data_IF_797241249427
#
_entry.id   IF_797241249427
#
_cell.length_a   1.000
_cell.length_b   1.000
_cell.length_c   1.000
_cell.angle_alpha   90.00
_cell.angle_beta   90.00
_cell.angle_gamma   90.00
#
_symmetry.space_group_name_H-M   'P 1'
#
loop_
_entity.id
_entity.type
_entity.pdbx_description
1 polymer ?
#
# COMPACT_ATOMS: atom_id res chain seq x y z
N UNK A 1 17.39 4.99 18.09
CA UNK A 1 17.85 3.35 18.33
C UNK A 1 19.26 3.58 17.03
N UNK A 2 20.06 3.13 17.57
CA UNK A 2 21.64 2.91 16.81
C UNK A 2 21.19 1.58 15.72
N UNK A 3 21.46 1.42 14.37
CA UNK A 3 21.28 0.73 13.79
C UNK A 3 21.69 -0.60 13.78
N UNK A 4 22.59 -0.96 14.79
CA UNK A 4 23.31 -2.02 15.48
C UNK A 4 21.77 -2.73 15.82
N UNK A 5 21.80 -2.02 17.14
CA UNK A 5 20.42 -2.12 18.28
C UNK A 5 18.97 -2.75 17.09
N UNK A 6 18.37 -2.04 15.88
CA UNK A 6 17.60 -2.19 14.85
C UNK A 6 17.66 -3.31 14.83
N UNK A 7 19.18 -4.28 13.72
CA UNK A 7 19.39 -5.09 13.31
C UNK A 7 18.91 -6.47 14.61
N UNK A 8 19.77 -6.11 15.82
CA UNK A 8 19.27 -7.07 16.42
C UNK A 8 17.67 -7.43 16.84
N UNK A 9 17.19 -6.20 17.21
CA UNK A 9 15.76 -6.19 17.80
C UNK A 9 14.19 -6.80 15.88
N UNK A 10 15.26 -6.54 15.54
CA UNK A 10 14.68 -6.49 13.78
C UNK A 10 14.69 -8.50 13.29
N UNK A 11 15.90 -8.83 14.20
CA UNK A 11 15.34 -10.24 13.71
C UNK A 11 14.45 -11.31 14.23
N UNK A 12 13.65 -10.71 15.06
CA UNK A 12 12.38 -11.18 15.89
C UNK A 12 11.46 -10.79 14.72
N UNK A 13 10.99 -9.51 13.94
CA UNK A 13 10.23 -8.82 13.56
C UNK A 13 10.51 -9.25 12.21
N UNK A 14 11.38 -9.65 11.11
CA UNK A 14 11.61 -9.64 9.67
C UNK A 14 11.00 -8.61 9.36
N UNK A 15 11.01 -7.31 9.29
CA UNK A 15 10.76 -6.20 8.95
C UNK A 15 11.87 -5.71 7.66
N UNK A 16 13.19 -5.74 7.94
CA UNK A 16 13.90 -5.30 6.70
C UNK A 16 14.33 -6.69 5.93
N UNK A 17 14.22 -6.27 4.71
CA UNK A 17 15.17 -7.76 3.95
C UNK A 17 17.19 -7.19 3.89
N UNK A 18 17.13 -5.89 3.95
CA UNK A 18 18.12 -5.16 3.55
C UNK A 18 18.27 -3.85 4.64
N UNK A 19 19.30 -3.74 5.00
CA UNK A 19 19.70 -2.75 5.80
C UNK A 19 20.84 -1.67 5.54
N UNK A 20 20.29 -0.34 4.96
CA UNK A 20 21.18 0.46 4.37
C UNK A 20 22.73 0.78 4.98
N UNK A 21 23.69 0.83 4.95
CA UNK A 21 24.93 1.16 5.04
C UNK A 21 24.78 2.83 5.24
N UNK A 22 25.65 3.54 5.82
CA UNK A 22 25.28 4.85 5.58
C UNK A 22 25.63 5.71 3.99
N UNK A 23 24.33 6.15 3.71
CA UNK A 23 23.41 6.64 2.66
C UNK A 23 24.07 8.46 2.74
N UNK A 24 24.28 8.95 1.68
CA UNK A 24 24.39 10.46 1.40
C UNK A 24 22.77 11.30 1.49
N UNK A 25 22.64 11.80 2.16
CA UNK A 25 21.29 12.59 2.15
C UNK A 25 22.34 14.16 2.52
N UNK A 26 21.17 15.29 2.20
CA UNK A 26 21.42 16.67 2.30
C UNK A 26 21.80 16.84 3.80
N UNK A 27 22.76 17.77 4.71
CA UNK A 27 22.55 17.83 5.61
C UNK A 27 21.61 19.01 6.56
N UNK A 28 20.88 18.99 5.48
CA UNK A 28 19.39 19.93 6.22
C UNK A 28 18.33 19.45 5.40
N UNK A 29 17.29 19.84 6.11
CA UNK A 29 15.95 19.96 4.95
C UNK A 29 14.58 19.44 6.30
N UNK A 30 13.29 19.36 6.07
CA UNK A 30 12.26 18.72 6.43
C UNK A 30 12.50 17.38 7.00
N UNK A 31 13.31 16.38 6.53
CA UNK A 31 13.22 15.24 7.09
C UNK A 31 14.54 15.35 7.76
N UNK A 32 15.40 15.80 8.30
CA UNK A 32 16.61 16.00 8.65
C UNK A 32 16.30 15.49 9.81
N UNK A 33 17.64 14.57 10.21
CA UNK A 33 16.86 13.65 11.77
C UNK A 33 15.98 12.74 12.14
N UNK A 34 14.76 12.41 10.85
CA UNK A 34 14.05 11.34 10.73
C UNK A 34 15.07 10.24 10.06
N UNK A 35 14.54 9.05 10.01
CA UNK A 35 14.88 7.90 9.78
C UNK A 35 13.49 7.19 9.00
N UNK A 36 13.59 6.42 8.20
CA UNK A 36 12.67 5.59 6.88
C UNK A 36 13.28 4.17 6.50
N UNK A 37 12.01 4.09 6.18
CA UNK A 37 12.52 2.15 5.63
C UNK A 37 11.37 2.75 4.27
N UNK A 38 12.48 2.33 3.54
CA UNK A 38 11.68 1.97 2.23
C UNK A 38 11.19 0.16 1.59
N UNK A 39 10.09 0.51 0.68
CA UNK A 39 9.30 -0.90 0.57
C UNK A 39 10.50 -1.57 -0.13
N UNK A 40 10.30 -2.96 -0.52
CA UNK A 40 11.85 -3.25 -1.25
C UNK A 40 11.33 -3.09 -2.77
N UNK A 41 9.89 -2.86 -3.05
CA UNK A 41 9.38 -2.36 -4.93
C UNK A 41 10.21 -1.21 -5.18
N UNK A 42 10.37 -0.41 -4.41
CA UNK A 42 10.97 0.68 -4.65
C UNK A 42 12.87 0.72 -4.93
N UNK A 43 12.91 1.42 -5.89
CA UNK A 43 14.14 2.02 -6.41
C UNK A 43 14.66 2.70 -5.66
N UNK A 44 15.91 1.95 -4.80
CA UNK A 44 16.84 3.08 -4.13
C UNK A 44 18.59 2.95 -4.48
N UNK A 45 18.87 3.60 -5.09
CA UNK A 45 20.28 3.32 -5.63
C UNK A 45 21.31 2.90 -5.06
N UNK A 46 21.66 1.81 -5.16
CA UNK A 46 23.06 0.66 -4.66
C UNK A 46 22.74 -0.31 -3.68
N UNK A 47 21.01 -0.06 -3.54
CA UNK A 47 20.73 -1.30 -2.81
C UNK A 47 19.73 -2.18 -4.07
N UNK A 48 19.40 -3.12 -3.09
CA UNK A 48 18.84 -4.21 -3.66
C UNK A 48 17.06 -4.17 -3.79
N UNK A 49 16.44 -3.79 -4.85
CA UNK A 49 15.09 -3.93 -4.94
C UNK A 49 14.48 -4.97 -5.60
N UNK A 50 14.18 -5.88 -4.52
CA UNK A 50 14.41 -7.49 -4.67
C UNK A 50 13.22 -8.03 -5.08
N UNK A 51 11.97 -7.04 -4.91
CA UNK A 51 10.48 -7.45 -4.07
C UNK A 51 9.85 -8.39 -3.66
N UNK A 52 10.97 -8.89 -2.83
CA UNK A 52 10.79 -10.38 -2.04
C UNK A 52 10.57 -11.62 -2.49
N UNK A 53 11.10 -11.26 -3.72
CA UNK A 53 11.32 -12.28 -4.57
C UNK A 53 12.70 -12.73 -4.80
N UNK A 54 12.37 -14.25 -4.94
CA UNK A 54 14.20 -15.17 -5.90
C UNK A 54 14.51 -14.53 -7.07
N UNK A 55 13.36 -14.02 -7.57
CA UNK A 55 13.40 -13.74 -9.27
C UNK A 55 14.39 -12.10 -9.44
N UNK A 56 14.62 -11.30 -8.22
CA UNK A 56 15.37 -10.40 -7.83
C UNK A 56 15.77 -9.85 -6.94
N UNK A 57 16.56 -11.39 -6.58
CA UNK A 57 17.51 -11.27 -4.73
C UNK A 57 18.64 -10.64 -5.00
N UNK A 58 19.22 -10.85 -6.37
CA UNK A 58 20.50 -10.12 -6.62
C UNK A 58 20.33 -8.67 -7.41
N UNK A 59 19.28 -7.96 -7.92
CA UNK A 59 18.86 -7.08 -8.34
C UNK A 59 19.18 -5.93 -7.39
N UNK A 60 20.41 -5.11 -7.96
CA UNK A 60 21.08 -3.78 -7.68
C UNK A 60 20.15 -2.32 -8.45
N UNK A 61 20.01 -1.97 -7.50
CA UNK A 61 19.15 -0.40 -8.17
C UNK A 61 19.90 0.04 -9.01
N UNK A 62 19.89 0.45 -10.02
CA UNK A 62 20.95 1.69 -10.78
C UNK A 62 20.84 2.98 -10.81
N UNK A 63 19.62 3.27 -10.21
CA UNK A 63 18.86 4.59 -10.26
C UNK A 63 18.18 4.78 -8.84
N UNK A 64 18.21 6.18 -8.28
CA UNK A 64 16.80 6.40 -7.17
C UNK A 64 15.68 6.41 -8.33
N UNK A 65 14.68 6.25 -6.77
CA UNK A 65 12.85 6.47 -7.63
C UNK A 65 12.97 8.41 -7.45
N UNK A 66 12.09 8.39 -8.17
CA UNK A 66 12.19 9.85 -8.03
C UNK A 66 11.85 10.75 -6.56
N UNK A 67 11.08 9.59 -5.98
CA UNK A 67 10.44 9.81 -4.36
C UNK A 67 11.80 9.52 -3.70
N UNK A 68 12.41 8.85 -3.95
CA UNK A 68 13.56 8.64 -2.91
C UNK A 68 14.44 10.03 -3.74
N UNK A 69 14.94 10.46 -4.41
CA UNK A 69 15.66 11.70 -4.58
C UNK A 69 15.41 12.94 -4.17
N UNK A 70 13.79 13.01 -3.83
CA UNK A 70 13.10 13.93 -2.79
C UNK A 70 13.42 14.21 -1.71
N UNK A 71 12.70 12.87 -1.09
CA UNK A 71 13.59 12.52 0.50
C UNK A 71 14.99 12.45 0.86
N UNK A 72 15.76 12.34 0.19
CA UNK A 72 17.13 12.47 0.04
C UNK A 72 17.39 14.27 0.51
N UNK A 73 17.16 14.65 -0.76
CA UNK A 73 16.97 15.94 -0.99
C UNK A 73 16.56 17.05 0.35
N UNK A 74 15.77 15.99 1.16
CA UNK A 74 15.30 16.59 2.57
C UNK A 74 16.05 16.42 4.09
N UNK A 75 16.81 15.48 3.33
CA UNK A 75 17.93 14.99 4.29
C UNK A 75 17.60 13.78 5.46
N UNK A 76 16.71 12.82 4.94
CA UNK A 76 15.94 11.99 5.51
C UNK A 76 17.61 10.94 5.76
N UNK A 77 17.00 10.32 6.37
CA UNK A 77 18.00 8.94 6.72
C UNK A 77 17.57 7.72 6.46
N UNK A 78 17.75 6.88 5.31
CA UNK A 78 17.51 5.74 4.92
C UNK A 78 17.87 4.53 6.04
N UNK A 79 17.11 3.97 6.46
CA UNK A 79 17.87 3.00 7.42
C UNK A 79 17.66 1.33 6.47
N UNK A 80 17.17 1.17 5.68
CA UNK A 80 16.77 0.08 4.99
C UNK A 80 15.36 -0.08 4.13
N UNK A 81 15.66 -1.07 3.04
CA UNK A 81 14.89 -1.64 2.52
C UNK A 81 13.91 -2.48 3.22
N UNK A 82 12.62 -2.47 3.73
CA UNK A 82 11.27 -3.15 3.88
C UNK A 82 11.20 -4.29 3.68
N UNK A 83 10.67 -5.43 4.20
CA UNK A 83 10.04 -6.47 3.59
C UNK A 83 8.76 -6.39 3.09
N UNK A 84 8.16 -7.32 1.86
CA UNK A 84 6.70 -7.39 1.66
C UNK A 84 6.36 -8.38 1.05
N UNK A 85 4.61 -8.64 0.57
CA UNK A 85 4.87 -9.68 -0.36
C UNK A 85 5.31 -9.49 -1.52
N UNK A 86 5.38 -10.78 -1.93
CA UNK A 86 6.64 -11.11 -3.46
C UNK A 86 5.68 -9.98 -4.50
N UNK A 87 6.51 -9.38 -4.95
CA UNK A 87 5.82 -8.50 -5.78
C UNK A 87 4.60 -7.80 -5.38
N UNK A 88 4.47 -7.30 -4.34
CA UNK A 88 3.41 -6.70 -3.48
C UNK A 88 2.17 -7.53 -3.88
N UNK A 89 2.08 -9.05 -4.13
CA UNK A 89 1.19 -10.19 -4.46
C UNK A 89 0.70 -10.23 -2.97
N UNK A 90 -0.21 -10.20 -2.57
CA UNK A 90 -0.85 -10.66 -1.17
C UNK A 90 -1.61 -9.41 0.11
N UNK A 91 -1.63 -10.20 1.07
CA UNK A 91 -2.28 -8.90 1.61
C UNK A 91 -1.80 -9.51 3.40
N UNK A 92 -0.71 -10.21 3.49
CA UNK A 92 -0.79 -10.54 4.75
C UNK A 92 1.24 -10.68 4.69
N UNK A 93 2.50 -10.65 3.78
CA UNK A 93 3.44 -10.49 3.70
C UNK A 93 4.06 -11.83 4.21
N UNK A 94 3.61 -12.92 4.32
CA UNK A 94 3.48 -14.51 4.22
C UNK A 94 4.40 -14.74 3.26
N UNK A 95 4.20 -14.34 1.56
CA UNK A 95 4.19 -14.70 0.42
C UNK A 95 6.03 -14.24 0.04
N UNK A 96 6.21 -13.55 0.95
CA UNK A 96 8.12 -13.05 1.39
C UNK A 96 9.25 -14.11 0.94
N UNK A 97 10.22 -14.29 0.25
CA UNK A 97 10.75 -15.15 -0.03
C UNK A 97 12.40 -14.84 0.95
N UNK A 98 11.83 -14.39 1.89
CA UNK A 98 13.07 -13.70 3.39
C UNK A 98 11.84 -14.01 4.01
N UNK A 99 11.00 -15.28 4.19
CA UNK A 99 10.00 -14.99 5.35
C UNK A 99 9.11 -14.30 5.85
N UNK A 100 7.92 -14.42 6.46
CA UNK A 100 6.79 -13.71 7.13
C UNK A 100 7.33 -12.62 7.80
N UNK A 101 6.86 -11.42 7.70
CA UNK A 101 7.35 -10.34 9.21
C UNK A 101 5.89 -10.85 9.73
N UNK A 102 6.39 -10.29 11.50
CA UNK A 102 5.76 -10.34 12.52
C UNK A 102 4.76 -9.08 12.66
N UNK A 103 3.45 -9.35 13.27
CA UNK A 103 3.11 -8.43 13.29
C UNK A 103 3.25 -7.72 14.96
N UNK A 104 3.96 -6.19 15.13
CA UNK A 104 4.43 -5.90 16.70
C UNK A 104 3.30 -5.48 17.57
N UNK A 105 1.55 -5.33 16.85
CA UNK A 105 0.47 -5.15 17.38
C UNK A 105 -0.35 -6.42 18.26
N UNK A 106 0.16 -7.55 17.50
CA UNK A 106 -0.54 -8.81 17.71
C UNK A 106 0.30 -9.55 17.59
N UNK A 107 1.53 -10.00 18.30
CA UNK A 107 2.57 -11.05 18.35
C UNK A 107 1.77 -12.59 17.62
N UNK A 108 2.94 -13.14 16.81
CA UNK A 108 2.26 -14.05 16.07
C UNK A 108 1.15 -14.41 15.49
N UNK A 109 0.64 -12.75 14.72
CA UNK A 109 -0.46 -12.69 13.50
C UNK A 109 0.30 -11.93 12.89
N UNK A 110 -0.36 -11.94 11.30
CA UNK A 110 0.26 -11.09 10.41
C UNK A 110 0.29 -10.00 10.62
N UNK A 111 0.48 -8.59 9.91
CA UNK A 111 0.95 -7.52 10.10
C UNK A 111 0.16 -7.03 9.23
N UNK A 112 -0.52 -7.69 7.99
CA UNK A 112 -1.18 -7.40 6.87
C UNK A 112 -0.08 -7.40 5.74
N UNK A 113 -0.27 -7.04 4.80
CA UNK A 113 0.69 -6.68 3.36
C UNK A 113 -0.14 -6.10 2.30
N UNK A 114 0.70 -5.69 0.98
CA UNK A 114 1.73 -5.87 0.99
C UNK A 114 2.64 -5.29 1.13
N UNK A 115 2.75 -4.31 2.13
CA UNK A 115 3.37 -3.41 2.78
C UNK A 115 4.07 -3.36 3.87
N UNK A 116 4.35 -4.58 4.40
CA UNK A 116 4.30 -5.50 5.37
C UNK A 116 5.13 -5.42 6.79
N UNK A 117 6.73 -5.14 6.19
CA UNK A 117 8.17 -4.32 7.11
C UNK A 117 7.96 -3.30 7.01
N UNK A 118 7.49 -2.41 6.07
CA UNK A 118 7.34 -1.13 6.35
C UNK A 118 5.97 -0.64 7.53
N UNK A 119 5.15 -1.48 7.76
CA UNK A 119 3.94 -0.97 9.08
C UNK A 119 4.62 -1.72 10.32
N UNK A 120 5.58 -2.76 9.97
CA UNK A 120 6.04 -3.35 11.03
C UNK A 120 7.12 -2.49 11.69
N UNK A 121 8.18 -1.86 10.30
CA UNK A 121 9.24 -1.22 11.05
C UNK A 121 8.63 -0.08 11.91
N UNK A 122 7.49 0.60 11.27
CA UNK A 122 7.08 1.81 12.35
C UNK A 122 6.15 1.98 13.51
N UNK A 123 5.63 0.30 13.44
CA UNK A 123 5.10 0.14 14.47
C UNK A 123 5.70 -0.15 15.61
N UNK A 124 6.73 -1.14 15.74
CA UNK A 124 8.13 -1.25 16.62
C UNK A 124 9.14 0.18 16.72
N UNK A 125 9.24 1.20 16.23
CA UNK A 125 9.74 2.90 16.46
C UNK A 125 11.28 2.24 15.98
N UNK A 126 11.63 1.36 14.74
CA UNK A 126 12.63 0.92 14.15
C UNK A 126 12.97 2.24 13.08
N UNK A 127 11.70 2.88 13.00
CA UNK A 127 11.74 3.89 12.12
C UNK A 127 10.70 4.99 12.28
N UNK A 128 11.17 6.16 12.13
CA UNK A 128 9.89 7.44 12.05
C UNK A 128 8.89 7.01 10.94
N UNK A 129 9.55 6.91 10.15
CA UNK A 129 8.09 7.04 8.72
C UNK A 129 8.75 6.00 8.04
N UNK A 130 7.48 5.31 6.73
CA UNK A 130 8.03 4.39 6.22
C UNK A 130 7.33 4.78 4.83
N UNK A 131 7.41 4.34 3.14
CA UNK A 131 7.64 4.68 2.31
C UNK A 131 6.64 2.80 1.71
N UNK A 132 5.24 2.58 1.28
CA UNK A 132 5.15 1.50 0.88
C UNK A 132 4.57 2.01 -0.36
N UNK A 133 3.62 0.47 -1.19
CA UNK A 133 3.09 0.62 -2.29
C UNK A 133 1.56 0.57 -1.84
N UNK A 134 0.39 0.99 -2.40
CA UNK A 134 -1.23 0.60 -2.40
C UNK A 134 -1.25 0.09 -3.51
N UNK A 135 -1.90 -1.19 -3.90
CA UNK A 135 -2.41 -1.43 -4.87
C UNK A 135 -4.20 -1.49 -5.10
N UNK A 136 -4.26 -2.45 -3.90
CA UNK A 136 -5.66 -2.48 -3.71
C UNK A 136 -5.96 -2.14 -2.03
N UNK A 137 -5.08 -2.11 -1.48
CA UNK A 137 -5.21 -1.88 0.37
C UNK A 137 -3.52 -1.70 0.59
N UNK A 138 -2.73 -2.15 -0.01
CA UNK A 138 -1.32 -2.91 0.15
C UNK A 138 -0.87 -1.79 1.39
N UNK A 139 -1.03 -0.41 1.32
CA UNK A 139 -0.90 0.50 2.35
C UNK A 139 -1.45 0.66 3.55
N UNK A 140 -2.54 1.00 3.42
CA UNK A 140 -3.77 0.89 4.35
C UNK A 140 -4.25 -0.22 5.27
N UNK A 141 -4.10 -1.44 4.40
CA UNK A 141 -4.19 -3.17 5.59
C UNK A 141 -3.25 -2.74 6.37
N UNK A 142 -1.74 -2.88 6.02
CA UNK A 142 -0.91 -3.68 7.10
C UNK A 142 -1.04 -2.37 8.24
N UNK A 143 -1.40 -1.08 7.79
CA UNK A 143 -1.28 0.35 8.94
C UNK A 143 -2.27 0.18 9.54
N UNK A 144 -3.65 -0.41 9.35
CA UNK A 144 -4.68 -1.11 10.30
C UNK A 144 -4.29 -2.38 11.30
N UNK A 145 -3.81 -3.56 10.67
CA UNK A 145 -2.76 -4.38 11.24
C UNK A 145 -2.14 -3.95 12.42
N UNK A 146 -1.34 -3.01 11.77
CA UNK A 146 -0.30 -2.90 12.95
C UNK A 146 -0.22 -1.33 13.57
N UNK A 147 -1.79 -1.08 13.79
CA UNK A 147 -2.27 0.21 14.63
C UNK A 147 -1.68 1.82 14.16
N UNK A 148 -0.72 1.78 12.66
CA UNK A 148 -0.18 3.16 12.79
C UNK A 148 -1.18 3.45 11.62
N UNK A 149 -0.89 5.07 10.75
CA UNK A 149 -1.06 5.64 10.01
C UNK A 149 -0.70 5.29 8.98
N UNK A 150 -1.52 4.86 7.70
CA UNK A 150 -0.98 4.56 6.67
C UNK A 150 -1.93 5.28 5.30
N UNK A 151 -1.50 6.06 4.64
CA UNK A 151 -2.19 6.68 3.64
C UNK A 151 -1.84 6.45 2.06
N UNK A 152 -2.86 6.27 1.25
CA UNK A 152 -3.08 6.21 -0.24
C UNK A 152 -3.26 7.32 -1.07
N UNK A 153 -2.16 7.85 -1.44
CA UNK A 153 -2.85 9.28 -1.79
C UNK A 153 -3.63 9.16 -3.60
N UNK A 154 -3.88 10.40 -3.91
CA UNK A 154 -4.87 10.36 -5.01
C UNK A 154 -3.56 10.21 -6.31
N UNK A 155 -4.34 8.92 -7.28
CA UNK A 155 -3.38 8.00 -8.15
C UNK A 155 -2.69 9.50 -9.25
N UNK A 156 -1.67 9.64 -9.28
CA UNK A 156 -1.01 10.46 -10.13
C UNK A 156 -0.18 11.39 -8.97
N UNK A 157 -0.81 12.19 -7.90
CA UNK A 157 0.04 13.24 -7.22
C UNK A 157 1.09 12.88 -7.09
N UNK A 158 1.72 11.25 -6.39
CA UNK A 158 3.23 11.10 -6.48
C UNK A 158 3.55 9.89 -7.81
N UNK A 159 4.76 10.74 -8.16
CA UNK A 159 5.13 9.54 -8.97
C UNK A 159 5.82 8.63 -9.00
N UNK A 160 5.70 7.21 -9.71
CA UNK A 160 5.67 6.37 -9.76
C UNK A 160 7.34 5.99 -10.63
N UNK A 161 7.85 7.01 -11.15
CA UNK A 161 9.00 6.50 -11.64
C UNK A 161 10.12 6.09 -10.16
N UNK A 162 10.30 4.82 -10.92
CA UNK A 162 11.39 3.65 -9.88
C UNK A 162 10.45 3.09 -9.16
N UNK A 163 9.36 3.27 -8.87
CA UNK A 163 8.60 1.89 -8.47
C UNK A 163 8.30 0.44 -9.53
N UNK A 164 9.01 -0.31 -8.74
CA UNK A 164 8.37 -2.27 -9.55
C UNK A 164 7.25 -2.23 -9.91
N UNK A 165 6.28 -2.08 -10.77
CA UNK A 165 4.95 -2.50 -10.87
C UNK A 165 4.07 -3.25 -10.86
N UNK A 166 3.17 -3.44 -9.79
CA UNK A 166 1.65 -4.47 -9.97
C UNK A 166 1.03 -4.91 -10.61
N UNK A 167 0.03 -3.30 -10.56
CA UNK A 167 -1.05 -2.99 -11.56
C UNK A 167 -0.27 -1.37 -12.16
N UNK A 168 -0.48 -0.95 -13.24
CA UNK A 168 0.05 0.45 -13.85
C UNK A 168 -1.16 1.16 -13.71
N UNK A 169 -2.48 0.86 -13.43
CA UNK A 169 -3.74 1.73 -13.52
C UNK A 169 -3.75 1.89 -11.84
N UNK A 170 -3.59 1.37 -11.16
CA UNK A 170 -3.74 1.00 -9.71
C UNK A 170 -2.97 1.84 -8.77
N UNK A 171 -1.60 1.18 -8.71
CA UNK A 171 -0.18 1.21 -7.62
C UNK A 171 -0.24 2.74 -7.23
N UNK A 172 -0.36 3.15 -6.13
CA UNK A 172 0.22 4.32 -6.13
C UNK A 172 1.20 4.43 -4.68
N UNK A 173 2.70 5.24 -5.15
CA UNK A 173 3.49 5.24 -3.44
C UNK A 173 2.65 6.42 -2.50
N UNK A 174 3.27 5.67 -1.06
CA UNK A 174 2.23 6.36 -0.12
C UNK A 174 2.99 6.11 1.37
N UNK A 175 2.86 7.40 2.10
CA UNK A 175 3.47 7.27 3.37
C UNK A 175 2.73 6.31 4.25
N UNK A 176 3.92 5.55 5.67
CA UNK A 176 3.53 5.55 6.95
C UNK A 176 3.93 5.61 7.98
N UNK A 177 3.19 6.42 8.95
CA UNK A 177 3.76 6.50 9.89
C UNK A 177 2.81 6.80 11.10
N UNK A 178 3.57 6.88 12.94
CA UNK A 178 2.85 6.65 14.12
C UNK A 178 2.09 7.51 14.00
N UNK A 179 2.03 8.57 13.64
CA UNK A 179 0.81 9.67 13.34
C UNK A 179 0.52 10.70 12.31
N UNK A 180 -0.48 11.22 11.85
CA UNK A 180 -0.61 11.91 11.27
C UNK A 180 0.31 13.07 10.62
N UNK A 181 0.87 13.55 11.42
CA UNK A 181 1.67 14.76 11.13
C UNK A 181 2.77 14.39 10.14
N UNK A 182 3.65 13.56 10.79
CA UNK A 182 4.40 12.54 9.95
C UNK A 182 3.95 11.89 8.77
N UNK A 183 3.08 11.62 8.51
CA UNK A 183 2.18 10.82 7.69
C UNK A 183 2.61 12.04 6.03
N UNK A 184 1.76 12.95 6.99
CA UNK A 184 1.30 14.41 6.16
C UNK A 184 2.64 14.98 5.70
N UNK A 185 3.38 15.18 6.43
CA UNK A 185 4.90 15.77 5.89
C UNK A 185 5.44 15.18 5.09
N UNK A 186 5.75 13.45 5.07
CA UNK A 186 6.24 12.55 4.27
C UNK A 186 5.44 12.92 2.76
N UNK A 187 4.20 12.73 2.61
CA UNK A 187 3.11 13.15 1.69
C UNK A 187 3.62 14.64 0.99
N UNK A 188 3.50 15.55 1.66
CA UNK A 188 4.44 16.47 1.38
C UNK A 188 5.51 16.71 0.38
N UNK A 189 6.28 16.02 1.33
CA UNK A 189 7.68 15.80 0.46
C UNK A 189 7.61 15.17 -0.92
N UNK A 190 7.04 13.99 -0.76
CA UNK A 190 7.10 12.91 -1.92
C UNK A 190 5.91 13.37 -3.35
N UNK A 191 5.04 14.20 -3.38
CA UNK A 191 4.17 14.54 -3.91
C UNK A 191 4.48 15.49 -4.75
N UNK A 192 4.35 15.62 -5.90
CA UNK A 192 4.31 16.57 -6.75
C UNK A 192 4.91 16.14 -8.75
N UNK A 193 4.24 16.77 -9.50
CA UNK A 193 4.81 16.30 -10.82
C UNK A 193 5.97 15.95 -11.41
N UNK A 194 6.05 14.68 -11.78
CA UNK A 194 7.45 14.18 -12.42
C UNK A 194 7.01 13.85 -13.96
N UNK A 195 8.03 14.39 -14.82
CA UNK A 195 7.78 14.22 -16.52
C UNK A 195 8.37 13.14 -16.90
N UNK A 196 8.74 12.18 -15.73
CA UNK A 196 9.60 10.41 -16.28
C UNK A 196 8.40 9.73 -16.23
N UNK A 197 7.44 9.92 -15.50
CA UNK A 197 5.98 9.26 -15.40
C UNK A 197 4.77 9.97 -16.15
N UNK A 198 4.25 9.58 -17.23
CA UNK A 198 2.97 10.15 -17.91
C UNK A 198 1.82 10.06 -16.86
N UNK A 199 2.05 9.75 -16.03
CA UNK A 199 0.68 9.66 -14.95
C UNK A 199 0.75 10.70 -13.92
N UNK A 200 1.83 10.98 -14.06
CA UNK A 200 1.58 12.02 -12.82
C UNK A 200 1.38 13.33 -13.03
N UNK A 201 0.31 13.85 -12.27
CA UNK A 201 -0.33 15.24 -12.48
C UNK A 201 0.07 16.45 -12.22
N UNK A 202 0.02 16.90 -13.66
CA UNK A 202 0.34 18.48 -13.05
C UNK A 202 -0.65 19.46 -12.44
N UNK A 203 -0.41 19.40 -11.15
CA UNK A 203 -1.19 20.16 -10.23
C UNK A 203 -0.59 21.62 -9.98
N UNK A 204 -1.20 22.57 -9.33
CA UNK A 204 -0.74 23.88 -8.66
C UNK A 204 -0.09 23.38 -7.69
N UNK A 205 0.87 24.55 -7.25
CA UNK A 205 2.03 23.99 -6.04
C UNK A 205 1.25 24.06 -4.65
N UNK A 206 0.13 25.14 -4.69
CA UNK A 206 -0.58 25.47 -3.64
C UNK A 206 -1.34 23.50 -3.60
N UNK A 207 -1.51 22.93 -4.26
CA UNK A 207 -2.88 21.62 -4.15
C UNK A 207 -1.52 21.06 -2.85
N UNK A 208 -0.06 20.78 -3.27
CA UNK A 208 0.75 19.73 -2.18
C UNK A 208 1.17 19.86 -0.94
N UNK A 209 0.30 21.95 -0.28
CA UNK A 209 0.49 22.40 0.92
C UNK A 209 -0.52 21.85 1.63
N UNK A 210 0.24 20.23 2.13
CA UNK A 210 -0.94 19.34 3.31
C UNK A 210 -0.50 19.75 4.30
N UNK A 211 0.22 20.12 4.46
CA UNK A 211 0.83 20.34 6.25
C UNK A 211 0.47 21.35 7.06
N UNK A 212 -0.32 22.19 5.77
CA UNK A 212 -0.97 23.74 6.13
C UNK A 212 -1.84 23.81 6.71
N UNK A 213 -2.87 22.77 5.71
CA UNK A 213 -4.30 22.36 6.13
C UNK A 213 -4.29 21.86 6.71
N UNK A 214 -3.81 20.95 7.71
CA UNK A 214 -4.25 20.27 9.51
C UNK A 214 -4.75 20.72 10.03
N UNK A 215 -6.45 20.43 10.10
CA UNK A 215 -7.04 21.03 10.95
C UNK A 215 -7.83 19.93 11.75
N UNK A 216 -7.88 20.18 12.83
CA UNK A 216 -8.36 19.07 13.51
C UNK A 216 -10.40 19.50 13.94
N UNK A 217 -10.29 20.79 14.00
CA UNK A 217 -11.56 20.77 13.61
C UNK A 217 -12.93 20.23 12.82
N UNK A 218 -13.73 19.76 13.36
CA UNK A 218 -15.29 18.66 12.67
C UNK A 218 -15.70 19.30 12.38
N UNK A 219 -16.25 21.24 13.35
CA UNK A 219 -17.61 21.01 13.31
C UNK A 219 -18.46 21.75 11.51
N UNK A 220 -19.29 21.52 11.35
CA UNK A 220 -20.05 21.19 10.12
C UNK A 220 -19.30 20.39 8.32
N UNK A 221 -18.50 19.31 9.32
CA UNK A 221 -18.02 18.22 8.47
C UNK A 221 -18.98 17.32 8.60
N UNK A 222 -19.52 17.37 6.63
CA UNK A 222 -20.03 15.71 6.46
C UNK A 222 -18.87 14.57 5.77
N UNK A 223 -19.46 13.84 7.04
CA UNK A 223 -18.98 12.49 7.19
C UNK A 223 -19.86 11.33 6.07
N UNK A 224 -19.48 11.01 5.35
CA UNK A 224 -20.71 9.34 4.88
C UNK A 224 -20.13 8.43 5.02
N UNK A 225 -21.08 7.62 5.33
CA UNK A 225 -21.18 6.19 5.73
C UNK A 225 -22.34 5.14 4.89
N UNK A 226 -21.42 4.60 4.43
CA UNK A 226 -22.47 3.18 4.03
C UNK A 226 -22.59 2.31 4.40
N UNK A 227 -24.24 1.78 5.36
CA UNK A 227 -24.30 0.67 5.27
C UNK A 227 -23.95 -0.69 4.75
N UNK A 228 -24.09 -0.41 3.78
CA UNK A 228 -22.98 -1.62 2.86
C UNK A 228 -22.01 -2.11 3.86
N UNK A 229 -20.89 -1.18 4.31
CA UNK A 229 -19.77 -1.77 4.90
C UNK A 229 -20.08 -2.68 5.95
N UNK A 230 -21.24 -2.51 6.66
CA UNK A 230 -21.85 -3.30 7.87
C UNK A 230 -21.89 -4.47 7.63
N UNK A 231 -22.84 -4.99 6.52
CA UNK A 231 -23.34 -5.99 5.68
C UNK A 231 -22.21 -6.87 5.47
N UNK A 232 -20.71 -6.53 5.33
CA UNK A 232 -19.55 -7.52 4.78
C UNK A 232 -18.69 -7.46 6.25
N UNK A 233 -19.19 -7.22 7.66
CA UNK A 233 -18.22 -7.18 8.61
C UNK A 233 -19.02 -8.32 9.13
N UNK A 234 -18.45 -9.49 9.80
CA UNK A 234 -18.93 -10.49 10.69
C UNK A 234 -18.77 -10.49 11.75
N UNK A 235 -17.42 -9.66 12.26
CA UNK A 235 -17.57 -9.44 13.56
C UNK A 235 -18.30 -8.17 14.40
N UNK A 236 -18.25 -8.78 15.14
CA UNK A 236 -19.51 -7.92 15.87
C UNK A 236 -18.24 -6.64 16.78
N UNK A 237 -17.15 -7.21 17.00
CA UNK A 237 -16.41 -6.10 18.15
C UNK A 237 -16.25 -5.46 16.89
N UNK A 238 -16.13 -5.83 15.44
CA UNK A 238 -15.30 -4.13 14.66
C UNK A 238 -16.56 -3.63 14.18
N UNK A 239 -18.02 -4.25 14.33
CA UNK A 239 -18.84 -3.40 13.95
C UNK A 239 -18.84 -2.25 14.80
N UNK A 240 -18.71 -2.60 16.77
CA UNK A 240 -18.66 -1.93 17.51
C UNK A 240 -17.34 -0.77 17.30
N UNK A 241 -16.10 -1.48 16.99
CA UNK A 241 -15.08 -0.03 16.86
C UNK A 241 -15.59 1.12 16.11
N UNK A 242 -16.45 0.57 14.80
CA UNK A 242 -16.23 1.32 13.99
C UNK A 242 -17.58 2.82 14.39
N UNK A 243 -18.89 1.93 14.54
CA UNK A 243 -19.98 2.83 15.38
C UNK A 243 -19.73 3.85 16.72
N UNK A 244 -18.27 3.25 17.44
CA UNK A 244 -17.89 3.81 18.29
C UNK A 244 -16.80 5.07 17.70
N UNK A 245 -16.37 5.15 16.88
CA UNK A 245 -15.57 6.04 16.10
C UNK A 245 -16.47 7.37 15.56
N UNK A 246 -17.73 6.53 14.76
CA UNK A 246 -18.23 7.11 14.23
C UNK A 246 -19.29 8.36 15.16
N UNK A 247 -19.81 8.07 16.59
CA UNK A 247 -20.40 8.73 17.44
C UNK A 247 -18.97 9.45 17.87
N UNK A 248 -18.12 9.61 18.17
CA UNK A 248 -16.84 10.06 18.71
C UNK A 248 -16.57 11.09 17.48
N UNK A 249 -16.66 11.17 16.54
CA UNK A 249 -16.54 12.20 15.48
C UNK A 249 -17.82 13.07 14.98
N UNK A 250 -18.47 12.38 15.40
CA UNK A 250 -20.11 13.09 16.12
C UNK A 250 -20.03 14.09 16.47
N UNK A 251 -19.61 13.47 18.06
CA UNK A 251 -19.66 14.14 19.50
C UNK A 251 -18.51 15.06 19.25
N UNK A 252 -17.28 14.99 17.91
CA UNK A 252 -16.26 16.56 17.72
C UNK A 252 -17.09 17.46 17.08
N UNK A 253 -18.00 17.04 16.24
CA UNK A 253 -18.66 18.72 15.55
C UNK A 253 -19.07 17.88 14.28
N UNK A 254 -18.65 16.84 13.68
CA UNK A 254 -18.98 16.08 12.18
C UNK A 254 -20.58 15.88 12.34
N UNK A 255 -20.81 15.93 10.95
CA UNK A 255 -22.41 15.33 10.91
C UNK A 255 -22.28 13.90 9.81
N UNK A 256 -23.00 12.95 10.40
CA UNK A 256 -22.72 12.10 9.81
C UNK A 256 -24.11 11.78 8.83
N UNK A 257 -23.82 11.38 7.54
CA UNK A 257 -24.81 11.25 6.13
C UNK A 257 -24.79 10.14 5.98
N UNK A 258 -26.10 9.15 6.10
CA UNK A 258 -26.31 8.18 5.36
C UNK A 258 -25.67 8.31 3.53
N UNK A 259 -24.87 7.28 3.43
CA UNK A 259 -24.60 7.62 1.39
C UNK A 259 -25.03 5.72 1.01
N UNK A 260 -24.71 5.31 -0.37
CA UNK A 260 -25.03 4.63 -0.88
C UNK A 260 -24.12 4.12 -1.36
N UNK A 261 -23.91 2.35 -1.56
CA UNK A 261 -22.91 1.87 -2.09
C UNK A 261 -23.34 0.54 -2.58
N UNK A 262 -23.86 0.31 -3.95
CA UNK A 262 -24.99 -1.20 -3.69
C UNK A 262 -24.46 -1.85 -4.75
N UNK A 263 -23.14 -1.59 -5.40
CA UNK A 263 -22.30 -2.30 -6.03
C UNK A 263 -20.82 -2.52 -5.03
N UNK A 264 -20.49 -2.44 -4.44
CA UNK A 264 -19.64 -2.65 -3.33
C UNK A 264 -18.78 -4.30 -3.85
N UNK A 265 -19.59 -5.01 -3.32
CA UNK A 265 -19.63 -6.19 -3.57
C UNK A 265 -18.54 -6.88 -5.58
N UNK A 266 -18.54 -5.78 -6.17
CA UNK A 266 -17.81 -5.87 -7.23
C UNK A 266 -16.55 -5.12 -7.45
N UNK A 267 -16.28 -4.96 -6.43
CA UNK A 267 -14.71 -4.51 -5.87
C UNK A 267 -13.97 -5.17 -5.75
N UNK A 268 -14.20 -6.23 -5.31
CA UNK A 268 -12.98 -7.32 -5.27
C UNK A 268 -12.58 -7.84 -6.85
N UNK A 269 -13.86 -8.24 -7.38
CA UNK A 269 -13.81 -8.80 -8.89
C UNK A 269 -13.34 -8.21 -9.49
N UNK A 270 -13.63 -6.27 -9.91
CA UNK A 270 -13.03 -5.98 -10.40
C UNK A 270 -11.72 -5.51 -10.63
N UNK A 271 -11.36 -5.76 -8.96
CA UNK A 271 -9.78 -5.01 -8.86
C UNK A 271 -8.89 -6.73 -9.64
N UNK A 272 -8.97 -7.86 -8.95
CA UNK A 272 -8.73 -8.60 -9.30
C UNK A 272 -8.08 -9.26 -10.83
N UNK A 273 -9.28 -8.81 -11.39
CA UNK A 273 -9.49 -8.92 -13.16
C UNK A 273 -8.43 -7.77 -13.83
N UNK A 274 -8.73 -7.03 -13.46
CA UNK A 274 -7.76 -6.10 -13.75
C UNK A 274 -6.23 -6.46 -13.44
N UNK A 275 -5.89 -6.65 -12.03
CA UNK A 275 -4.50 -6.58 -11.58
C UNK A 275 -4.32 -7.92 -12.28
N UNK A 276 -5.02 -9.36 -12.39
CA UNK A 276 -4.00 -10.09 -13.10
C UNK A 276 -3.46 -9.77 -14.17
N UNK A 277 -4.28 -9.73 -15.64
CA UNK A 277 -3.90 -8.87 -16.34
C UNK A 277 -2.75 -7.91 -16.53
N UNK A 278 -2.86 -6.50 -16.01
CA UNK A 278 -1.70 -5.80 -15.56
C UNK A 278 -0.22 -6.30 -15.20
N UNK A 279 -0.82 -7.34 -14.25
CA UNK A 279 0.39 -8.10 -13.37
C UNK A 279 1.24 -8.93 -14.15
N UNK A 280 0.40 -9.53 -15.27
CA UNK A 280 0.97 -10.49 -16.58
C UNK A 280 1.61 -9.69 -17.38
N UNK A 281 1.21 -8.70 -17.58
CA UNK A 281 1.85 -7.24 -18.64
C UNK A 281 3.14 -6.92 -17.90
N UNK A 282 2.88 -6.51 -17.29
CA UNK A 282 4.44 -5.85 -16.27
C UNK A 282 5.26 -6.66 -15.77
N UNK A 283 5.34 -8.37 -15.82
CA UNK A 283 5.80 -9.25 -15.46
C UNK A 283 6.95 -9.81 -16.40
N UNK A 284 6.62 -9.70 -17.91
CA UNK A 284 7.34 -10.15 -18.83
C UNK A 284 8.41 -9.53 -19.10
N UNK A 285 9.15 -8.72 -18.68
CA UNK A 285 10.55 -7.95 -18.53
C UNK A 285 11.73 -8.92 -17.91
N UNK A 286 11.14 -10.01 -17.16
CA UNK A 286 11.79 -10.70 -15.83
C UNK A 286 11.55 -11.73 -16.52
N UNK A 287 12.70 -12.36 -18.09
CA UNK A 287 13.23 -12.93 -18.60
C UNK A 287 14.06 -13.40 -18.28
N UNK A 288 15.14 -13.10 -17.15
CA UNK A 288 16.72 -13.48 -16.79
C UNK A 288 17.74 -13.49 -17.66
N UNK A 289 17.24 -12.56 -18.61
CA UNK A 289 18.37 -12.21 -19.88
C UNK A 289 19.18 -10.82 -19.13
N UNK A 290 18.38 -9.82 -18.80
CA UNK A 290 19.25 -8.79 -18.36
C UNK A 290 19.29 -8.36 -17.15
N UNK A 291 18.48 -8.68 -16.13
CA UNK A 291 18.48 -9.03 -14.67
C UNK A 291 17.43 -10.12 -13.95
N UNK A 292 17.78 -10.30 -12.98
CA UNK A 292 17.31 -11.38 -12.10
C UNK A 292 17.24 -12.47 -12.75
N UNK A 293 16.20 -13.34 -12.17
CA UNK A 293 15.77 -14.82 -13.02
C UNK A 293 14.60 -14.68 -14.03
N UNK A 294 14.76 -15.84 -14.25
CA UNK A 294 12.85 -15.57 -15.06
C UNK A 294 12.00 -15.79 -13.94
N UNK A 295 10.98 -15.08 -14.20
CA UNK A 295 9.82 -15.29 -12.97
C UNK A 295 8.92 -16.19 -13.04
N UNK A 296 8.48 -16.93 -13.82
CA UNK A 296 7.81 -18.78 -13.77
C UNK A 296 8.61 -19.26 -13.59
N UNK A 297 10.13 -19.33 -12.79
CA UNK A 297 10.87 -20.42 -12.83
C UNK A 297 11.42 -20.02 -11.25
N UNK A 298 11.06 -18.53 -10.67
CA UNK A 298 12.20 -17.94 -9.25
C UNK A 298 10.55 -18.06 -8.70
N UNK A 299 9.82 -17.34 -8.81
CA UNK A 299 8.78 -16.80 -8.09
C UNK A 299 7.47 -17.89 -7.23
N UNK A 300 6.86 -17.27 -6.58
CA UNK A 300 6.24 -18.50 -5.18
C UNK A 300 5.06 -18.17 -6.36
N UNK A 301 3.66 -19.48 -5.06
CA UNK A 301 3.10 -19.96 -6.14
C UNK A 301 2.12 -18.43 -6.05
N UNK A 302 1.92 -17.82 -5.39
CA UNK A 302 1.02 -16.45 -5.68
C UNK A 302 1.16 -15.98 -7.06
N UNK A 303 2.59 -15.42 -6.89
CA UNK A 303 2.84 -14.49 -8.20
C UNK A 303 2.73 -15.28 -9.53
N UNK A 304 3.28 -16.83 -9.44
CA UNK A 304 2.81 -17.71 -9.89
C UNK A 304 0.98 -17.81 -10.79
N UNK A 305 0.13 -17.55 -9.69
CA UNK A 305 -0.51 -17.90 -9.89
C UNK A 305 -1.49 -16.96 -10.53
N UNK A 306 -1.28 -15.23 -10.16
CA UNK A 306 -1.60 -13.99 -10.95
C UNK A 306 -1.27 -14.40 -12.22
N UNK A 307 -0.14 -14.55 -12.58
CA UNK A 307 0.63 -15.05 -14.32
C UNK A 307 -0.17 -15.57 -14.71
N UNK A 308 -0.47 -16.84 -14.20
CA UNK A 308 -1.35 -17.83 -14.91
C UNK A 308 -2.80 -17.22 -15.48
N UNK A 309 -2.90 -16.74 -14.47
CA UNK A 309 -4.63 -16.01 -14.72
C UNK A 309 -4.54 -15.09 -15.21
N UNK A 310 -3.66 -13.83 -15.21
CA UNK A 310 -3.62 -13.30 -16.13
C UNK A 310 -3.29 -13.24 -17.68
N UNK A 311 -2.71 -14.20 -17.84
CA UNK A 311 -2.01 -15.00 -19.58
C UNK A 311 -3.32 -15.71 -19.69
N UNK A 312 -3.89 -16.42 -18.75
CA UNK A 312 -5.49 -16.98 -19.56
C UNK A 312 -6.33 -15.90 -19.86
N UNK A 313 -6.88 -14.83 -19.19
CA UNK A 313 -7.56 -13.65 -19.15
C UNK A 313 -7.24 -12.86 -20.62
N UNK A 314 -6.10 -12.40 -21.04
CA UNK A 314 -5.33 -11.75 -22.13
C UNK A 314 -5.98 -12.91 -23.39
N UNK A 315 -5.29 -14.26 -23.02
CA UNK A 315 -5.85 -14.88 -24.30
C UNK A 315 -7.06 -15.13 -24.71
N UNK A 316 -8.59 -15.29 -23.46
CA UNK A 316 -10.15 -14.73 -23.72
C UNK A 316 -10.47 -13.16 -23.92
N UNK A 317 -9.56 -12.57 -24.17
CA UNK A 317 -9.60 -11.30 -24.40
C UNK A 317 -10.44 -10.47 -25.92
N UNK A 318 -10.53 -11.57 -26.71
CA UNK A 318 -11.02 -11.21 -28.11
C UNK A 318 -12.55 -11.40 -28.06
N UNK A 319 -12.76 -12.34 -26.91
CA UNK A 319 -14.12 -12.44 -26.71
C UNK A 319 -14.91 -11.00 -25.47
N UNK A 320 -14.02 -10.49 -24.90
CA UNK A 320 -14.51 -9.41 -24.21
C UNK A 320 -15.26 -9.45 -22.79
N UNK A 321 -15.22 -10.81 -22.57
CA UNK A 321 -15.44 -11.73 -21.21
C UNK A 321 -15.45 -11.26 -19.92
N UNK A 322 -14.00 -10.80 -19.72
CA UNK A 322 -13.65 -10.55 -18.77
C UNK A 322 -12.91 -9.25 -18.14
N UNK A 323 -11.46 -8.95 -19.15
CA UNK A 323 -11.17 -7.93 -18.62
C UNK A 323 -11.99 -5.90 -18.85
N UNK A 324 -12.22 -6.73 -20.14
CA UNK A 324 -13.59 -5.28 -20.69
C UNK A 324 -14.81 -5.07 -19.50
N UNK A 325 -14.82 -6.40 -18.59
CA UNK A 325 -15.94 -6.42 -18.22
C UNK A 325 -15.97 -5.79 -16.81
N UNK A 326 -14.34 -6.54 -16.48
CA UNK A 326 -14.03 -5.26 -15.21
C UNK A 326 -13.27 -3.93 -15.36
N UNK A 327 -13.43 -3.48 -16.84
CA UNK A 327 -13.06 -1.83 -16.94
C UNK A 327 -14.07 -1.16 -16.77
N UNK A 328 -15.81 -1.70 -17.57
CA UNK A 328 -17.10 -1.22 -17.32
C UNK A 328 -17.43 -1.51 -15.90
N UNK A 329 -17.68 -2.37 -15.34
CA UNK A 329 -17.59 -2.50 -13.50
C UNK A 329 -16.70 -1.32 -13.02
N UNK A 330 -15.46 -1.15 -13.23
CA UNK A 330 -14.82 0.02 -12.83
C UNK A 330 -14.73 1.20 -12.95
N UNK A 331 -15.63 1.53 -14.01
CA UNK A 331 -16.47 2.79 -14.50
C UNK A 331 -17.74 3.25 -13.79
N UNK A 332 -18.36 1.79 -13.54
CA UNK A 332 -19.76 1.64 -12.72
C UNK A 332 -19.60 2.36 -11.35
N UNK A 333 -18.34 1.81 -10.57
CA UNK A 333 -17.75 2.02 -9.13
C UNK A 333 -17.63 3.04 -9.03
N UNK A 334 -16.55 3.67 -9.68
CA UNK A 334 -16.17 4.95 -9.92
C UNK A 334 -17.48 5.86 -10.21
N UNK A 335 -18.50 5.94 -10.65
CA UNK A 335 -19.74 6.86 -10.83
C UNK A 335 -20.21 6.96 -9.22
N UNK A 336 -20.58 5.45 -8.71
CA UNK A 336 -21.07 5.58 -7.47
C UNK A 336 -20.43 6.03 -6.50
N UNK A 337 -19.04 5.74 -6.36
CA UNK A 337 -18.35 7.11 -5.54
C UNK A 337 -18.14 8.18 -5.62
N UNK A 338 -18.51 8.76 -6.84
CA UNK A 338 -18.86 10.14 -7.29
C UNK A 338 -20.10 10.71 -6.62
N UNK A 339 -20.79 9.69 -6.85
CA UNK A 339 -22.12 9.93 -6.89
C UNK A 339 -22.48 10.20 -4.48
N UNK A 340 -22.08 9.16 -3.90
CA UNK A 340 -21.61 8.70 -2.70
C UNK A 340 -20.86 10.50 -1.90
N UNK A 341 -19.75 10.75 -2.86
CA UNK A 341 -19.29 11.76 -2.30
C UNK A 341 -19.60 13.50 -2.77
N UNK A 342 -21.28 13.05 -3.54
CA UNK A 342 -21.95 14.33 -3.43
C UNK A 342 -22.68 14.85 -2.75
N UNK A 343 -22.44 15.98 -1.85
CA UNK A 343 -23.31 15.84 -0.65
C UNK A 343 -22.20 16.20 0.63
N UNK A 344 -21.64 14.72 0.44
CA UNK A 344 -20.78 14.95 1.67
C UNK A 344 -19.20 15.42 1.76
N UNK A 345 -18.54 15.52 2.48
CA UNK A 345 -16.61 16.25 2.65
C UNK A 345 -15.95 15.02 2.23
N UNK A 346 -16.43 13.60 3.28
CA UNK A 346 -15.16 13.05 3.40
C UNK A 346 -15.93 11.50 3.48
N UNK A 347 -15.63 10.49 2.90
CA UNK A 347 -16.32 9.07 3.02
C UNK A 347 -15.71 8.90 4.20
N UNK A 348 -15.96 7.89 5.08
CA UNK A 348 -16.06 6.94 6.28
C UNK A 348 -15.72 6.02 6.21
N UNK A 349 -14.97 4.83 5.86
CA UNK A 349 -14.95 3.80 5.89
C UNK A 349 -14.46 2.62 6.73
N UNK A 350 -14.38 1.56 7.40
CA UNK A 350 -13.36 0.68 7.70
C UNK A 350 -12.26 0.05 6.80
N UNK A 351 -11.24 0.00 7.25
CA UNK A 351 -9.96 -0.60 6.65
C UNK A 351 -10.14 -1.96 6.14
N UNK A 352 -10.11 -2.68 7.03
CA UNK A 352 -10.06 -4.61 7.03
C UNK A 352 -11.46 -4.76 7.67
N UNK A 353 -12.05 -5.88 7.16
CA UNK A 353 -13.49 -5.94 7.71
C UNK A 353 -13.34 -7.48 8.73
N UNK A 354 -12.03 -7.66 8.83
CA UNK A 354 -11.95 -9.03 10.43
C UNK A 354 -10.09 -8.90 10.70
N UNK A 355 -10.20 -9.12 11.89
CA UNK A 355 -8.91 -9.46 12.53
C UNK A 355 -7.43 -9.93 11.62
N UNK A 356 -6.19 -9.49 11.91
CA UNK A 356 -4.97 -10.28 11.10
C UNK A 356 -5.48 -11.95 11.60
N UNK A 357 -5.28 -12.71 10.69
CA UNK A 357 -5.13 -14.41 11.05
C UNK A 357 -3.67 -14.62 11.62
N UNK A 358 -3.28 -15.77 12.30
CA UNK A 358 -2.37 -16.37 12.50
C UNK A 358 -1.25 -16.61 11.36
N UNK A 359 0.05 -16.24 11.97
CA UNK A 359 1.28 -16.88 10.88
C UNK A 359 0.97 -18.46 10.16
N UNK A 360 1.07 -18.51 9.30
CA UNK A 360 1.23 -20.23 8.84
C UNK A 360 -0.14 -20.71 8.74
N UNK A 361 -1.34 -20.04 9.09
CA UNK A 361 -3.08 -20.54 9.00
C UNK A 361 -2.89 -20.91 7.35
N UNK A 362 -3.67 -22.23 7.53
CA UNK A 362 -3.72 -23.27 6.31
C UNK A 362 -5.15 -22.15 5.63
N UNK A 363 -4.71 -21.56 4.76
CA UNK A 363 -6.42 -20.54 4.02
C UNK A 363 -6.29 -21.31 2.61
N UNK A 364 -7.03 -22.47 2.55
CA UNK A 364 -7.72 -23.22 1.31
C UNK A 364 -7.93 -22.47 0.11
N UNK A 365 -8.97 -21.56 0.78
CA UNK A 365 -9.33 -20.14 -0.34
C UNK A 365 -8.90 -19.37 -0.37
N UNK A 366 -8.29 -18.85 -1.38
CA UNK A 366 -7.57 -17.20 -1.62
C UNK A 366 -8.78 -16.43 -1.97
N UNK A 367 -10.03 -16.59 -1.72
CA UNK A 367 -10.96 -15.64 -1.51
C UNK A 367 -11.08 -14.86 -0.32
N UNK A 368 -10.38 -16.12 1.07
CA UNK A 368 -10.38 -15.44 2.58
C UNK A 368 -9.55 -14.29 2.57
N UNK A 369 -8.14 -14.51 1.67
CA UNK A 369 -7.20 -13.38 2.14
C UNK A 369 -7.82 -12.33 1.03
N UNK A 370 -8.20 -12.49 0.10
CA UNK A 370 -8.68 -11.41 -0.56
C UNK A 370 -9.69 -10.56 -0.01
N UNK A 371 -10.23 -11.02 0.65
CA UNK A 371 -11.52 -10.20 1.81
C UNK A 371 -10.67 -9.15 2.59
N UNK A 372 -9.77 -9.39 2.88
CA UNK A 372 -9.04 -7.92 3.42
C UNK A 372 -8.79 -6.36 2.92
N UNK A 373 -9.53 -6.67 1.32
CA UNK A 373 -8.92 -5.43 0.46
C UNK A 373 -10.77 -5.10 0.04
N UNK A 374 -11.32 -5.59 0.67
CA UNK A 374 -12.62 -5.38 -0.08
C UNK A 374 -13.09 -4.18 0.35
N UNK A 375 -12.79 -3.25 1.63
CA UNK A 375 -12.84 -2.07 1.51
C UNK A 375 -11.76 -0.86 1.42
N UNK A 376 -10.79 -1.43 0.17
CA UNK A 376 -9.94 -0.70 0.02
C UNK A 376 -9.34 -0.64 -1.65
N UNK A 377 -10.35 -1.66 -2.21
CA UNK A 377 -10.00 -1.25 -3.42
C UNK A 377 -11.21 -0.75 -4.16
N UNK A 378 -10.89 -0.21 -5.48
CA UNK A 378 -11.37 0.84 -6.60
C UNK A 378 -12.82 0.53 -6.83
#
# INVERSE_FOLDING_TARGET
MELAEIRERDAEINSFIEFSGNQKSAPSGRLCGKTIAVKSNINVEGLRATCASETLDNYVSVYDAHIIEKIRAEGVSIVGMANMDEFACGASGESSFYGPTQNPAAPGRIPGGSSSGSAAAVATGFVDIALGSDTGGSIRNPASHCGIVGFKPTYGVVSRYGLIDMAMSLDQIGPLAKNVDDAVLLLEVIAGHDPRDQTSLKLDNSFYNFTKNLDPRLEGVKLGYAKEFDGLIKDDGIRKVIHDALDKLSSAGAEVVEVELPNLELSIPTYYLNVYVEFFSATRKYDGRRYGRRIEQACGAEVLRRILLGSYISQKEYSGRFYRKALQARTLIRREMMAALDGVDVMVAPTVPKLPHAIGDDIDDPRVLYAYDVFTTP
#
